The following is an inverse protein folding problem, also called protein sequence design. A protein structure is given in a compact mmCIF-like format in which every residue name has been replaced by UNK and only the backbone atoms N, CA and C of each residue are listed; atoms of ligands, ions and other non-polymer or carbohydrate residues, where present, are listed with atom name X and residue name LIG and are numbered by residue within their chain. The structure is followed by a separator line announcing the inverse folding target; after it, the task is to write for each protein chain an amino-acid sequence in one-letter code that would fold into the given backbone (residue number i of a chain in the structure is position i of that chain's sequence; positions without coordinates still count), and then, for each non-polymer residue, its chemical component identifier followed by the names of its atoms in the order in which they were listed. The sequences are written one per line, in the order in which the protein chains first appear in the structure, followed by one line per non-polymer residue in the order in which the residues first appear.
data_IF_548810032286
#
_entry.id   IF_548810032286
#
_cell.length_a   1.000
_cell.length_b   1.000
_cell.length_c   1.000
_cell.angle_alpha   90.00
_cell.angle_beta   90.00
_cell.angle_gamma   90.00
#
_symmetry.space_group_name_H-M   'P 1'
#
loop_
_entity.id
_entity.type
_entity.pdbx_description
1 polymer ?
#
# COMPACT_ATOMS: atom_id res chain seq x y z
N UNK A 1 17.69 -22.51 12.36
CA UNK A 1 18.40 -23.13 11.37
C UNK A 1 17.76 -22.98 10.26
N UNK A 2 17.35 -21.80 9.74
CA UNK A 2 16.02 -21.43 8.73
C UNK A 2 17.21 -21.92 7.25
N UNK A 3 17.00 -23.18 6.67
CA UNK A 3 17.61 -23.74 5.52
C UNK A 3 16.97 -22.91 4.13
N UNK A 4 17.71 -21.79 3.81
CA UNK A 4 17.55 -21.02 2.48
C UNK A 4 17.02 -22.09 1.17
N UNK A 5 17.36 -23.10 1.05
CA UNK A 5 17.27 -24.12 -0.08
C UNK A 5 16.11 -24.04 -0.95
N UNK A 6 15.11 -23.50 -0.35
CA UNK A 6 13.74 -23.46 -0.96
C UNK A 6 13.47 -22.25 -1.84
N UNK A 7 14.26 -21.00 -2.54
CA UNK A 7 13.97 -19.54 -3.30
C UNK A 7 13.00 -20.22 -4.52
N UNK A 8 11.85 -19.86 -3.87
CA UNK A 8 10.44 -19.96 -5.11
C UNK A 8 11.12 -19.10 -6.32
N UNK A 9 11.45 -19.92 -7.40
CA UNK A 9 11.92 -18.95 -8.46
C UNK A 9 10.59 -19.06 -9.78
N UNK A 10 9.13 -17.65 -9.29
CA UNK A 10 8.61 -17.67 -9.85
C UNK A 10 9.45 -16.05 -11.14
N UNK A 11 9.32 -16.64 -12.40
CA UNK A 11 9.32 -16.06 -13.03
C UNK A 11 7.90 -15.18 -13.34
N UNK A 12 8.11 -13.44 -13.64
CA UNK A 12 6.71 -12.81 -13.47
C UNK A 12 7.32 -11.73 -14.74
N UNK A 13 6.00 -11.84 -15.86
CA UNK A 13 6.61 -11.16 -17.30
C UNK A 13 4.87 -10.28 -17.07
N UNK A 14 5.54 -8.89 -16.88
CA UNK A 14 4.55 -8.19 -17.22
C UNK A 14 4.25 -7.19 -18.08
N UNK A 15 3.38 -7.47 -19.11
CA UNK A 15 2.97 -6.70 -20.22
C UNK A 15 2.03 -5.70 -19.97
N UNK A 16 2.42 -4.19 -20.32
CA UNK A 16 1.38 -2.92 -19.75
C UNK A 16 0.99 -2.27 -21.18
N UNK A 17 0.00 -2.10 -21.66
CA UNK A 17 -0.78 -1.21 -22.67
C UNK A 17 -0.71 0.10 -21.56
N UNK A 18 -0.46 1.12 -21.95
CA UNK A 18 -0.90 2.66 -21.86
C UNK A 18 -1.08 3.15 -22.83
N UNK A 19 -2.68 4.03 -22.60
CA UNK A 19 -2.94 4.90 -23.90
C UNK A 19 -3.29 6.24 -22.64
N UNK A 20 -3.05 7.59 -23.02
CA UNK A 20 -3.20 8.56 -22.36
C UNK A 20 -4.09 9.73 -23.86
N UNK A 21 -5.10 10.31 -22.66
CA UNK A 21 -6.03 11.36 -23.71
C UNK A 21 -6.81 10.62 -24.43
N UNK A 22 -8.16 9.85 -23.98
CA UNK A 22 -8.65 9.49 -24.67
C UNK A 22 -10.07 10.45 -24.65
N UNK A 23 -9.81 11.93 -24.42
CA UNK A 23 -11.12 12.90 -24.75
C UNK A 23 -10.09 13.75 -24.88
N UNK A 24 -10.30 14.44 -25.87
CA UNK A 24 -9.92 15.74 -25.91
C UNK A 24 -10.20 17.29 -25.81
N UNK A 25 -10.98 16.99 -24.10
CA UNK A 25 -11.33 18.23 -23.65
C UNK A 25 -9.96 18.14 -22.72
N UNK A 26 -9.90 19.37 -22.76
CA UNK A 26 -9.42 20.69 -21.56
C UNK A 26 -8.91 20.53 -20.24
N UNK A 27 -9.96 20.04 -19.62
CA UNK A 27 -10.27 19.84 -18.27
C UNK A 27 -10.41 18.39 -18.15
N UNK A 28 -10.53 17.62 -18.36
CA UNK A 28 -10.28 15.94 -18.84
C UNK A 28 -8.76 15.44 -19.14
N UNK A 29 -8.41 14.63 -17.91
CA UNK A 29 -7.20 14.12 -18.05
C UNK A 29 -7.69 12.38 -18.18
N UNK A 30 -7.57 11.55 -18.88
CA UNK A 30 -7.84 10.24 -18.68
C UNK A 30 -6.84 9.27 -19.18
N UNK A 31 -6.39 8.08 -18.59
CA UNK A 31 -5.25 7.25 -18.58
C UNK A 31 -6.26 5.83 -18.74
N UNK A 32 -5.80 4.54 -19.75
CA UNK A 32 -5.87 3.38 -19.78
C UNK A 32 -5.01 2.38 -19.31
N UNK A 33 -5.12 1.81 -18.33
CA UNK A 33 -3.60 0.46 -18.66
C UNK A 33 -4.34 -0.41 -18.59
N UNK A 34 -4.10 -1.50 -18.96
CA UNK A 34 -4.38 -3.13 -19.13
C UNK A 34 -2.88 -4.08 -18.88
N UNK A 35 -3.28 -4.86 -18.14
CA UNK A 35 -1.85 -5.54 -17.90
C UNK A 35 -2.29 -6.95 -18.34
N UNK A 36 -1.63 -7.73 -18.27
CA UNK A 36 -1.18 -9.57 -17.75
C UNK A 36 0.10 -9.62 -17.13
N UNK A 37 -0.35 -10.61 -16.26
CA UNK A 37 0.79 -11.09 -15.47
C UNK A 37 0.77 -12.46 -15.37
N UNK A 38 1.95 -12.86 -15.89
CA UNK A 38 2.03 -14.73 -15.59
C UNK A 38 3.29 -14.97 -15.14
N UNK A 39 2.88 -16.15 -14.15
CA UNK A 39 4.04 -16.90 -13.08
C UNK A 39 4.09 -17.84 -13.83
N UNK A 40 5.31 -18.47 -13.40
CA UNK A 40 5.69 -19.25 -13.52
C UNK A 40 6.13 -20.56 -12.34
N UNK A 41 6.00 -21.23 -11.70
CA UNK A 41 5.87 -22.18 -10.84
C UNK A 41 6.97 -23.85 -11.14
N UNK A 42 8.21 -23.47 -10.88
CA UNK A 42 8.99 -24.52 -11.47
C UNK A 42 8.22 -25.70 -10.43
N UNK A 43 8.23 -26.02 -9.53
CA UNK A 43 8.60 -26.48 -8.37
C UNK A 43 6.67 -27.51 -8.27
N UNK A 44 6.49 -28.42 -7.67
CA UNK A 44 5.22 -29.30 -7.11
C UNK A 44 4.76 -28.47 -6.00
N UNK A 45 2.92 -28.11 -6.16
CA UNK A 45 2.45 -27.67 -4.94
C UNK A 45 2.88 -28.04 -3.86
N UNK A 46 2.93 -27.02 -2.44
CA UNK A 46 3.49 -27.48 -1.64
C UNK A 46 2.61 -28.32 -0.45
N UNK A 47 1.56 -27.82 -0.62
CA UNK A 47 0.34 -28.29 0.31
C UNK A 47 -0.67 -28.39 -0.13
N UNK A 48 -1.60 -29.20 0.29
CA UNK A 48 -2.82 -30.24 -0.20
C UNK A 48 -4.03 -28.78 -0.86
N UNK A 49 -4.31 -28.88 -1.97
CA UNK A 49 -5.41 -28.29 -2.07
C UNK A 49 -4.94 -27.10 -3.16
N UNK A 50 -3.17 -26.25 -3.04
CA UNK A 50 -2.95 -25.30 -3.88
C UNK A 50 -2.82 -26.21 -5.59
N UNK A 51 -3.11 -25.64 -6.37
CA UNK A 51 -3.53 -26.01 -7.84
C UNK A 51 -2.34 -26.65 -8.21
N UNK A 52 -2.12 -27.70 -9.27
CA UNK A 52 -1.26 -27.92 -9.73
C UNK A 52 -0.20 -27.61 -10.85
N UNK A 53 -0.71 -26.52 -11.54
CA UNK A 53 -0.53 -25.38 -12.98
C UNK A 53 0.47 -24.85 -12.28
N UNK A 54 1.83 -24.90 -13.45
CA UNK A 54 2.95 -23.89 -13.46
C UNK A 54 2.82 -23.23 -13.58
N UNK A 55 1.66 -22.74 -14.45
CA UNK A 55 1.56 -20.99 -14.91
C UNK A 55 0.05 -20.79 -14.39
N UNK A 56 0.23 -19.30 -13.55
CA UNK A 56 -0.65 -18.91 -13.17
C UNK A 56 -0.92 -17.54 -14.06
N UNK A 57 -1.94 -17.00 -14.49
CA UNK A 57 -2.37 -15.45 -15.63
C UNK A 57 -3.47 -15.27 -14.64
N UNK A 58 -2.92 -13.47 -14.93
CA UNK A 58 -3.69 -12.77 -14.37
C UNK A 58 -3.90 -11.47 -15.35
N UNK A 59 -5.30 -11.54 -15.58
CA UNK A 59 -5.36 -9.96 -16.54
C UNK A 59 -5.82 -8.82 -15.08
N UNK A 60 -5.07 -7.50 -15.34
CA UNK A 60 -5.54 -6.63 -14.69
C UNK A 60 -5.47 -4.79 -15.57
N UNK A 61 -6.12 -4.27 -15.03
CA UNK A 61 -6.24 -3.25 -15.43
C UNK A 61 -6.68 -1.50 -14.77
N UNK A 62 -6.32 -0.83 -15.06
CA UNK A 62 -7.15 0.71 -14.78
C UNK A 62 -7.44 1.39 -15.38
N UNK A 63 -8.29 2.41 -14.98
CA UNK A 63 -8.80 3.35 -15.46
C UNK A 63 -8.87 4.79 -14.59
N UNK A 64 -7.72 5.78 -15.22
CA UNK A 64 -7.75 7.15 -14.58
C UNK A 64 -8.48 8.06 -15.13
N UNK A 65 -9.36 8.88 -14.59
CA UNK A 65 -10.08 9.96 -14.90
C UNK A 65 -10.12 11.10 -13.69
N UNK A 66 -8.82 12.19 -14.40
CA UNK A 66 -8.86 13.38 -13.81
C UNK A 66 -9.94 15.29 -14.10
N UNK A 67 -10.59 15.27 -13.45
CA UNK A 67 -11.75 16.00 -13.87
C UNK A 67 -11.52 17.64 -13.21
N UNK A 68 -11.15 18.40 -13.59
CA UNK A 68 -10.89 20.38 -13.01
C UNK A 68 -12.39 20.73 -13.36
N UNK A 69 -13.04 20.89 -12.16
CA UNK A 69 -13.91 21.69 -12.15
C UNK A 69 -14.02 23.33 -12.30
N UNK A 70 -12.75 23.73 -11.71
CA UNK A 70 -12.22 24.86 -11.74
C UNK A 70 -10.83 25.14 -10.90
N UNK A 71 -10.40 26.32 -10.87
CA UNK A 71 -9.31 26.20 -10.45
C UNK A 71 -8.76 26.23 -9.17
N UNK A 72 -9.65 26.06 -8.24
CA UNK A 72 -9.94 25.04 -6.94
C UNK A 72 -10.37 23.65 -6.75
N UNK A 73 -10.88 22.93 -7.77
CA UNK A 73 -12.09 22.19 -7.19
C UNK A 73 -11.54 20.85 -8.37
N UNK A 74 -11.43 19.75 -8.16
CA UNK A 74 -11.12 18.94 -9.15
C UNK A 74 -11.87 17.54 -8.52
N UNK A 75 -11.97 16.17 -9.40
CA UNK A 75 -12.16 14.94 -8.77
C UNK A 75 -11.32 13.99 -9.47
N UNK A 76 -11.15 13.23 -8.88
CA UNK A 76 -10.17 11.98 -9.42
C UNK A 76 -11.10 10.59 -9.30
N UNK A 77 -11.07 9.80 -10.77
CA UNK A 77 -11.52 8.36 -10.13
C UNK A 77 -10.68 7.47 -10.61
N UNK A 78 -10.36 6.51 -10.29
CA UNK A 78 -9.26 5.37 -10.59
C UNK A 78 -9.65 4.11 -9.96
N UNK A 79 -10.71 3.55 -10.96
CA UNK A 79 -10.93 2.10 -10.76
C UNK A 79 -10.02 1.17 -11.36
N UNK A 80 -10.04 -0.13 -10.47
CA UNK A 80 -9.03 -0.93 -11.01
C UNK A 80 -9.70 -2.35 -10.86
N UNK A 81 -9.21 -3.09 -11.78
CA UNK A 81 -9.75 -4.55 -11.91
C UNK A 81 -8.19 -5.47 -11.79
N UNK A 82 -8.47 -7.24 -11.37
CA UNK A 82 -7.58 -8.14 -11.53
C UNK A 82 -8.95 -9.09 -11.23
N UNK A 83 -8.58 -10.10 -12.10
CA UNK A 83 -9.12 -11.43 -12.50
C UNK A 83 -7.97 -12.42 -12.70
N UNK A 84 -7.86 -13.65 -11.60
CA UNK A 84 -6.55 -14.34 -11.83
C UNK A 84 -7.49 -15.67 -12.44
N UNK A 85 -6.86 -16.34 -13.12
CA UNK A 85 -7.09 -17.78 -13.29
C UNK A 85 -6.79 -18.79 -12.83
N UNK A 86 -6.51 -18.59 -11.69
CA UNK A 86 -6.33 -19.75 -10.59
C UNK A 86 -6.86 -19.18 -8.99
N UNK A 87 -6.35 -18.63 -8.28
CA UNK A 87 -6.92 -18.03 -7.59
C UNK A 87 -7.88 -16.91 -7.25
N UNK A 88 -8.86 -17.71 -6.80
CA UNK A 88 -10.21 -15.96 -6.98
C UNK A 88 -10.33 -15.49 -5.96
N UNK A 89 -9.16 -15.70 -4.84
CA UNK A 89 -8.94 -14.57 -3.84
C UNK A 89 -8.02 -13.59 -4.18
N UNK A 90 -7.83 -13.66 -5.05
CA UNK A 90 -7.18 -12.52 -5.71
C UNK A 90 -7.81 -11.55 -6.73
N UNK A 91 -8.81 -12.49 -7.19
CA UNK A 91 -9.63 -11.64 -8.16
C UNK A 91 -10.12 -10.14 -6.92
N UNK A 92 -10.13 -9.28 -7.89
CA UNK A 92 -10.66 -7.70 -7.05
C UNK A 92 -10.63 -6.86 -7.98
N UNK A 93 -12.20 -5.99 -8.00
CA UNK A 93 -12.75 -5.02 -8.16
C UNK A 93 -12.77 -3.90 -7.34
N UNK A 94 -12.35 -2.67 -7.51
CA UNK A 94 -11.83 -1.64 -6.18
C UNK A 94 -11.65 -0.13 -6.69
N UNK A 95 -12.22 0.72 -6.48
CA UNK A 95 -11.39 2.04 -6.45
C UNK A 95 -10.15 2.62 -5.48
N UNK A 96 -9.12 2.67 -6.71
CA UNK A 96 -7.91 3.56 -5.67
C UNK A 96 -8.16 4.76 -5.30
N UNK A 97 -8.59 5.23 -6.38
CA UNK A 97 -8.77 7.09 -5.57
C UNK A 97 -9.95 7.02 -6.57
N UNK A 98 -11.23 7.75 -5.62
CA UNK A 98 -12.12 8.72 -6.09
C UNK A 98 -12.41 9.40 -5.01
N UNK A 99 -12.42 10.30 -4.96
CA UNK A 99 -12.46 11.98 -4.27
C UNK A 99 -12.63 12.56 -4.82
N UNK A 100 -13.00 14.10 -4.66
CA UNK A 100 -12.91 15.40 -4.53
C UNK A 100 -11.96 16.15 -3.91
N UNK A 101 -11.47 17.15 -4.50
CA UNK A 101 -10.07 17.87 -4.10
C UNK A 101 -10.65 19.33 -4.09
N UNK A 102 -10.78 20.03 -3.10
CA UNK A 102 -10.82 21.06 -3.29
C UNK A 102 -9.12 22.02 -2.66
N UNK A 103 -8.62 23.22 -2.94
CA UNK A 103 -7.52 23.56 -3.44
C UNK A 103 -7.80 24.87 -3.06
N UNK A 104 -7.32 25.58 -1.59
CA UNK A 104 -7.80 26.83 -1.62
C UNK A 104 -6.45 27.27 -0.22
N UNK A 105 -5.53 27.91 -1.04
CA UNK A 105 -4.38 27.93 -0.28
C UNK A 105 -4.26 29.17 0.97
N UNK A 106 -4.29 28.27 2.03
CA UNK A 106 -3.38 27.56 2.79
C UNK A 106 -4.32 26.51 3.18
N UNK A 107 -5.71 25.79 2.72
CA UNK A 107 -6.35 24.91 2.65
C UNK A 107 -6.47 24.10 2.03
N UNK A 108 -6.13 22.51 2.08
CA UNK A 108 -6.55 21.88 1.01
C UNK A 108 -7.76 20.79 1.72
N UNK A 109 -9.19 20.58 1.01
CA UNK A 109 -9.74 19.66 1.55
C UNK A 109 -9.85 18.34 0.50
N UNK A 110 -9.26 17.02 0.73
CA UNK A 110 -9.92 16.09 0.03
C UNK A 110 -11.10 15.20 1.30
N UNK A 111 -11.94 14.59 -0.07
CA UNK A 111 -13.34 14.17 0.45
C UNK A 111 -13.13 12.25 -0.72
N UNK A 112 -13.63 11.58 0.34
CA UNK A 112 -13.38 10.38 -0.90
C UNK A 112 -12.44 9.04 -1.00
N UNK A 113 -12.58 8.38 -1.59
CA UNK A 113 -11.28 7.18 -1.46
C UNK A 113 -10.16 7.64 -1.87
N UNK A 114 -8.94 7.46 -1.26
CA UNK A 114 -7.33 7.94 -1.64
C UNK A 114 -6.68 6.44 -1.11
N UNK A 115 -5.51 6.66 -1.65
CA UNK A 115 -4.39 5.89 -1.06
C UNK A 115 -3.01 7.07 -0.91
N UNK A 116 -2.43 6.63 0.14
CA UNK A 116 -1.87 7.61 1.19
C UNK A 116 -0.62 6.65 1.20
N UNK A 117 1.03 7.49 1.06
CA UNK A 117 2.24 7.03 1.24
C UNK A 117 2.53 7.83 2.56
N UNK A 118 2.94 7.34 3.39
CA UNK A 118 3.96 7.62 4.59
C UNK A 118 5.58 7.21 4.66
N UNK A 119 6.77 7.86 4.90
CA UNK A 119 8.11 7.22 5.10
C UNK A 119 8.99 7.49 3.98
N UNK A 120 9.72 7.05 4.24
CA UNK A 120 11.20 7.24 3.59
C UNK A 120 11.98 5.91 3.00
N UNK A 121 11.39 4.89 3.67
CA UNK A 121 12.01 3.59 3.31
C UNK A 121 11.44 2.77 2.67
N UNK A 122 11.81 1.91 1.58
CA UNK A 122 11.64 1.07 0.38
C UNK A 122 11.58 -0.11 0.77
N UNK A 123 12.51 -0.61 1.18
CA UNK A 123 12.60 -2.24 2.02
C UNK A 123 11.66 -2.71 2.68
N UNK A 124 11.29 -1.49 3.53
CA UNK A 124 10.86 -1.86 5.42
C UNK A 124 9.85 -0.65 4.99
N UNK A 125 8.89 -0.86 5.07
CA UNK A 125 8.05 0.71 5.47
C UNK A 125 7.63 1.04 7.07
N UNK A 126 7.69 1.42 8.30
CA UNK A 126 7.07 1.56 9.68
C UNK A 126 5.84 2.36 9.92
N UNK A 127 6.10 3.56 9.15
CA UNK A 127 5.09 4.47 9.22
C UNK A 127 3.89 4.78 8.65
N UNK A 128 4.03 3.72 7.35
CA UNK A 128 3.01 3.76 6.86
C UNK A 128 2.12 2.85 7.25
N UNK A 129 0.94 3.26 7.76
CA UNK A 129 -0.38 2.94 8.59
C UNK A 129 -1.74 3.41 8.19
N UNK A 130 -1.89 4.12 7.11
CA UNK A 130 -3.35 4.30 6.60
C UNK A 130 -4.40 3.51 5.65
N UNK A 131 -3.29 3.54 4.71
CA UNK A 131 -4.06 2.10 3.83
C UNK A 131 -3.78 1.09 4.12
N UNK A 132 -4.85 0.09 3.77
CA UNK A 132 -4.34 -1.89 3.58
C UNK A 132 -3.67 -1.59 2.26
N UNK A 133 -3.06 -3.02 2.33
CA UNK A 133 -1.78 -3.63 1.55
C UNK A 133 -3.02 -4.88 0.70
N UNK A 134 -3.14 -4.71 -0.66
CA UNK A 134 -3.35 -5.65 -1.88
C UNK A 134 -2.63 -6.69 -1.66
N UNK A 135 -2.69 -7.38 -0.34
CA UNK A 135 -1.83 -8.77 -0.23
C UNK A 135 -2.07 -9.99 -1.89
N UNK A 136 -2.99 -9.57 -2.67
CA UNK A 136 -3.37 -10.44 -3.84
C UNK A 136 -1.90 -9.78 -4.99
N UNK A 137 -1.09 -8.36 -4.77
CA UNK A 137 -0.49 -8.38 -5.11
C UNK A 137 0.64 -8.63 -4.97
N UNK A 138 1.55 -9.32 -6.50
CA UNK A 138 3.06 -9.85 -5.77
C UNK A 138 3.74 -9.30 -5.54
N UNK A 139 4.17 -7.67 -5.77
CA UNK A 139 4.73 -6.88 -5.50
C UNK A 139 5.10 -6.44 -3.92
N UNK A 140 3.83 -6.32 -2.91
CA UNK A 140 3.08 -6.03 -2.00
C UNK A 140 2.96 -4.54 -1.97
N UNK A 141 3.40 -3.85 -2.90
CA UNK A 141 3.62 -2.70 -2.33
C UNK A 141 2.10 -1.88 -3.04
N UNK A 142 1.22 -2.74 -3.77
CA UNK A 142 -0.24 -1.85 -4.27
C UNK A 142 -1.10 -1.76 -2.86
N UNK A 143 -1.51 -1.19 -2.71
CA UNK A 143 -2.59 -0.43 -1.44
C UNK A 143 -3.66 0.05 -2.21
N UNK A 144 -4.72 -0.90 -1.43
CA UNK A 144 -6.47 -0.79 -1.22
C UNK A 144 -7.12 0.87 -0.68
N UNK A 145 -8.02 1.23 -1.81
CA UNK A 145 -8.34 2.47 -1.62
C UNK A 145 -9.09 2.65 -0.13
N UNK A 146 -8.78 4.08 0.34
CA UNK A 146 -9.44 3.91 2.04
C UNK A 146 -10.09 5.24 1.97
N UNK A 147 -11.65 4.75 2.13
CA UNK A 147 -12.23 6.19 2.12
C UNK A 147 -12.02 7.19 3.44
N UNK A 148 -11.73 8.45 3.03
CA UNK A 148 -11.33 9.36 4.07
C UNK A 148 -12.08 10.54 3.89
N UNK A 149 -11.72 11.44 4.70
CA UNK A 149 -12.03 12.84 4.92
C UNK A 149 -10.23 13.52 5.40
N UNK A 150 -9.34 13.51 4.00
CA UNK A 150 -8.34 14.57 4.58
C UNK A 150 -7.87 16.10 4.57
N UNK A 151 -8.08 16.65 5.71
CA UNK A 151 -7.64 18.36 6.03
C UNK A 151 -6.13 18.50 6.04
N UNK A 152 -5.77 19.61 4.94
CA UNK A 152 -4.53 19.78 4.70
C UNK A 152 -4.51 21.27 5.26
N UNK A 153 -3.67 21.96 5.87
CA UNK A 153 -3.23 23.18 6.26
C UNK A 153 -1.29 23.21 6.01
N UNK A 154 -1.28 24.07 5.15
CA UNK A 154 -0.10 24.54 4.54
C UNK A 154 0.35 25.57 4.64
N UNK A 155 0.99 25.71 5.87
CA UNK A 155 1.43 27.54 6.20
C UNK A 155 3.31 27.32 5.64
N UNK A 156 3.97 28.23 5.30
CA UNK A 156 5.32 28.47 5.30
C UNK A 156 6.20 27.53 6.09
N UNK A 157 5.94 27.07 7.26
CA UNK A 157 6.42 25.88 8.32
C UNK A 157 5.99 24.47 7.93
N UNK A 158 5.70 24.72 7.12
CA UNK A 158 5.33 23.13 7.14
C UNK A 158 3.87 22.61 6.78
N UNK A 159 3.48 21.10 6.73
CA UNK A 159 2.53 20.52 6.68
C UNK A 159 1.61 20.01 7.51
N UNK A 160 0.20 20.15 8.18
CA UNK A 160 -0.27 19.60 8.77
C UNK A 160 -1.40 19.00 8.62
N UNK A 161 -1.82 17.79 8.31
CA UNK A 161 -2.74 17.19 7.67
C UNK A 161 -3.35 16.07 9.09
N UNK A 162 -5.10 16.20 8.82
CA UNK A 162 -5.65 15.58 9.84
C UNK A 162 -6.61 14.75 9.02
N UNK A 163 -6.65 13.19 9.03
CA UNK A 163 -7.33 12.14 8.37
C UNK A 163 -8.24 11.35 9.47
N UNK A 164 -9.42 11.74 8.79
CA UNK A 164 -10.25 10.65 9.69
C UNK A 164 -10.81 9.74 8.27
N UNK A 165 -10.97 8.25 9.14
CA UNK A 165 -10.90 6.84 8.09
C UNK A 165 -12.41 6.36 8.45
N UNK A 166 -13.66 6.71 8.25
CA UNK A 166 -14.49 5.76 8.96
C UNK A 166 -15.15 4.86 8.38
N UNK A 167 -14.08 4.10 7.96
CA UNK A 167 -14.66 2.72 7.24
C UNK A 167 -13.08 2.14 7.12
N UNK A 168 -12.89 1.06 7.79
CA UNK A 168 -11.62 0.39 7.76
C UNK A 168 -11.95 -0.78 6.59
N UNK A 169 -10.52 -1.34 5.89
CA UNK A 169 -10.51 -2.30 4.84
C UNK A 169 -10.34 -3.51 5.20
N UNK A 170 -10.64 -4.52 5.12
CA UNK A 170 -9.72 -5.76 5.40
C UNK A 170 -8.79 -6.60 4.56
N UNK A 171 -7.71 -7.01 4.84
CA UNK A 171 -6.80 -7.41 4.13
C UNK A 171 -6.71 -9.09 3.27
N UNK A 172 -6.87 -8.98 2.30
CA UNK A 172 -7.26 -9.73 1.32
C UNK A 172 -5.94 -11.20 2.00
N UNK A 173 -6.19 -12.42 1.42
CA UNK A 173 -5.42 -13.66 1.93
C UNK A 173 -5.43 -14.47 0.01
N UNK A 174 -4.74 -15.24 0.00
CA UNK A 174 -4.20 -16.42 -0.45
C UNK A 174 -5.48 -17.55 -0.48
N UNK A 175 -6.43 -17.90 -1.34
CA UNK A 175 -7.37 -19.07 -1.54
C UNK A 175 -6.87 -20.27 -1.41
N UNK A 176 -7.15 -21.21 -1.12
CA UNK A 176 -7.18 -22.74 -1.15
C UNK A 176 -6.15 -22.62 -2.42
N UNK A 177 -6.50 -22.55 -3.73
CA UNK A 177 -5.86 -22.72 -4.55
C UNK A 177 -4.84 -21.98 -5.13
N UNK A 178 -3.85 -20.72 -4.02
CA UNK A 178 -3.19 -20.29 -4.43
C UNK A 178 -1.99 -20.59 -3.69
N UNK A 179 -1.18 -20.52 -4.70
CA UNK A 179 0.24 -21.29 -4.56
C UNK A 179 0.93 -20.54 -3.87
N UNK A 180 0.99 -19.26 -3.38
CA UNK A 180 1.62 -18.39 -2.06
C UNK A 180 0.81 -18.50 -0.78
N UNK A 181 -0.32 -18.89 -0.31
CA UNK A 181 -0.48 -19.43 0.94
C UNK A 181 0.04 -20.52 1.75
N UNK A 182 -0.34 -20.07 2.88
CA UNK A 182 1.03 -21.38 3.76
C UNK A 182 -0.30 -22.53 3.94
N UNK A 183 0.78 -23.45 4.90
CA UNK A 183 -0.42 -24.79 5.11
C UNK A 183 -1.62 -24.86 5.16
N UNK A 184 -2.49 -23.64 5.75
CA UNK A 184 -3.99 -23.37 6.00
C UNK A 184 -4.26 -21.94 5.51
N UNK A 185 -5.33 -22.62 5.20
CA UNK A 185 -5.95 -21.50 4.75
C UNK A 185 -6.57 -20.19 5.70
N UNK A 186 -6.52 -19.17 5.50
CA UNK A 186 -7.33 -18.20 6.19
C UNK A 186 -8.78 -17.59 5.81
N UNK A 187 -9.68 -18.24 6.85
CA UNK A 187 -10.85 -17.87 6.68
C UNK A 187 -11.15 -15.98 6.72
N UNK A 188 -11.24 -15.42 5.30
CA UNK A 188 -11.38 -14.03 6.04
C UNK A 188 -12.83 -13.82 6.41
N UNK A 189 -13.76 -14.66 6.13
CA UNK A 189 -15.53 -14.53 6.74
C UNK A 189 -15.42 -14.79 8.07
N UNK A 190 -14.60 -15.13 8.76
CA UNK A 190 -14.56 -15.50 10.19
C UNK A 190 -13.82 -14.37 11.04
N UNK A 191 -13.58 -13.19 10.06
CA UNK A 191 -12.93 -12.28 10.68
C UNK A 191 -13.26 -11.59 11.91
N UNK A 192 -12.83 -11.46 13.02
CA UNK A 192 -12.97 -10.76 14.46
C UNK A 192 -12.02 -9.38 14.68
N UNK A 193 -12.65 -8.59 15.58
CA UNK A 193 -12.58 -7.46 15.65
C UNK A 193 -12.59 -6.87 16.94
N UNK A 194 -11.81 -6.13 17.38
CA UNK A 194 -11.33 -5.76 19.05
C UNK A 194 -12.31 -4.78 19.08
N UNK A 195 -13.08 -3.66 18.34
CA UNK A 195 -13.66 -2.33 18.30
C UNK A 195 -14.84 -3.20 18.14
N UNK A 196 -16.08 -2.62 18.27
CA UNK A 196 -17.28 -3.49 18.53
C UNK A 196 -18.09 -2.55 17.28
N UNK A 197 -17.20 -1.46 17.32
CA UNK A 197 -18.23 -1.21 15.27
C UNK A 197 -17.55 -1.74 14.17
N UNK A 198 -16.31 -2.55 14.68
CA UNK A 198 -15.67 -3.27 13.36
C UNK A 198 -15.17 -2.44 12.43
N UNK A 199 -15.84 -2.92 10.84
CA UNK A 199 -15.40 -2.13 9.84
C UNK A 199 -15.76 -0.74 10.16
N UNK A 200 -16.53 -0.43 10.87
CA UNK A 200 -17.15 1.21 10.92
C UNK A 200 -16.76 1.83 11.98
N UNK A 201 -15.44 1.35 12.57
CA UNK A 201 -14.82 1.85 13.02
C UNK A 201 -14.24 3.17 13.02
N UNK A 202 -14.11 4.46 13.42
CA UNK A 202 -13.63 5.90 13.16
C UNK A 202 -12.38 5.71 13.81
N UNK A 203 -11.04 5.86 12.55
CA UNK A 203 -9.72 5.55 12.48
C UNK A 203 -8.96 6.81 12.41
N UNK A 204 -8.32 7.46 13.47
CA UNK A 204 -7.99 9.00 12.90
C UNK A 204 -6.22 9.02 12.74
N UNK A 205 -5.74 10.06 11.83
CA UNK A 205 -4.32 9.85 12.04
C UNK A 205 -4.04 11.75 11.62
N UNK A 206 -3.09 12.05 12.29
CA UNK A 206 -2.28 13.20 12.33
C UNK A 206 -0.90 13.13 11.73
N UNK A 207 -0.72 14.20 11.02
CA UNK A 207 0.90 14.36 10.72
C UNK A 207 1.05 15.67 10.17
N UNK A 208 2.23 15.93 10.85
CA UNK A 208 3.22 16.98 10.38
C UNK A 208 4.44 16.94 9.27
N UNK A 209 4.32 17.28 8.52
CA UNK A 209 5.81 17.24 7.53
C UNK A 209 6.45 18.79 7.22
N UNK A 210 7.85 19.07 6.82
CA UNK A 210 8.91 19.97 6.47
C UNK A 210 9.74 19.42 6.37
N UNK A 211 10.25 20.28 5.77
CA UNK A 211 11.94 20.43 4.73
C UNK A 211 12.82 21.02 5.63
N UNK A 212 13.94 21.14 5.71
CA UNK A 212 15.07 22.01 6.10
C UNK A 212 16.19 21.65 5.08
N UNK A 213 16.32 23.05 3.92
CA UNK A 213 17.41 22.53 2.80
C UNK A 213 17.39 20.97 2.58
N UNK A 214 18.16 20.29 2.46
CA UNK A 214 18.08 18.94 2.11
C UNK A 214 17.50 17.84 3.04
N UNK A 215 17.02 18.15 4.41
CA UNK A 215 16.61 17.63 4.73
C UNK A 215 14.83 17.29 4.94
N UNK A 216 14.44 16.39 4.90
CA UNK A 216 12.80 16.20 4.99
C UNK A 216 12.69 15.55 6.33
N UNK A 217 11.57 15.97 6.79
CA UNK A 217 11.26 15.15 8.02
C UNK A 217 9.54 14.69 8.45
N UNK A 218 9.02 14.43 8.72
CA UNK A 218 7.51 14.03 9.12
C UNK A 218 7.33 13.06 10.08
N UNK A 219 6.69 13.79 11.12
CA UNK A 219 5.74 13.38 12.68
C UNK A 219 4.49 12.62 12.42
N UNK A 220 4.09 11.55 12.72
CA UNK A 220 3.04 11.16 12.80
C UNK A 220 2.24 10.66 14.00
N UNK A 221 1.22 10.68 13.72
CA UNK A 221 0.18 9.76 14.62
C UNK A 221 -0.94 9.49 14.75
N UNK A 222 -1.11 8.07 14.87
CA UNK A 222 -2.28 6.99 14.33
C UNK A 222 -2.84 6.74 15.59
N UNK A 223 -4.16 6.27 15.07
CA UNK A 223 -5.43 5.78 16.57
C UNK A 223 -6.28 5.18 15.51
N UNK A 224 -6.87 3.56 15.80
CA UNK A 224 -7.73 3.10 14.90
C UNK A 224 -7.32 1.28 14.96
N UNK A 225 -7.61 1.00 14.12
CA UNK A 225 -7.43 -0.57 13.84
C UNK A 225 -6.04 -1.06 12.96
N UNK A 226 -5.55 -1.89 13.56
CA UNK A 226 -4.34 -1.97 13.22
C UNK A 226 -4.64 -2.62 11.22
N UNK A 227 -4.12 -2.36 10.63
CA UNK A 227 -3.62 -3.18 8.70
C UNK A 227 -3.22 -4.80 8.74
N UNK A 228 -2.53 -4.39 9.49
CA UNK A 228 -1.84 -5.99 10.21
C UNK A 228 -2.79 -6.77 11.27
N UNK A 229 -3.20 -7.84 10.85
CA UNK A 229 -4.29 -8.60 11.58
C UNK A 229 -3.51 -9.84 12.10
N UNK A 230 -3.23 -10.14 13.65
CA UNK A 230 -3.23 -11.25 14.35
C UNK A 230 -3.66 -12.54 13.61
N UNK A 231 -2.69 -13.52 12.82
CA UNK A 231 -3.62 -14.83 12.44
C UNK A 231 -3.77 -15.35 13.32
N UNK A 232 -4.91 -15.56 13.77
CA UNK A 232 -5.72 -16.88 15.17
C UNK A 232 -6.04 -18.37 14.89
N UNK A 233 -6.09 -19.12 15.41
CA UNK A 233 -6.50 -20.42 14.91
C UNK A 233 -7.83 -20.85 15.24
N UNK A 234 -8.72 -21.37 14.59
CA UNK A 234 -10.46 -21.43 14.92
C UNK A 234 -10.51 -22.65 15.44
N UNK A 235 -11.82 -23.12 16.35
CA UNK A 235 -11.89 -24.35 16.46
C UNK A 235 -12.21 -25.49 15.44
N UNK A 236 -12.27 -25.35 13.70
CA UNK A 236 -12.48 -26.02 12.73
C UNK A 236 -10.75 -26.42 12.58
N UNK A 237 -9.77 -25.94 12.97
CA UNK A 237 -8.50 -26.15 12.64
C UNK A 237 -7.90 -25.34 11.17
N UNK A 238 -8.91 -24.05 10.68
CA UNK A 238 -8.39 -23.30 10.31
C UNK A 238 -8.12 -21.83 11.50
N UNK A 239 -7.82 -21.12 9.99
CA UNK A 239 -7.00 -19.63 10.70
C UNK A 239 -7.88 -18.37 10.29
N UNK A 240 -8.15 -17.36 11.39
CA UNK A 240 -8.48 -16.62 10.86
C UNK A 240 -7.91 -15.19 11.06
N UNK A 241 -8.27 -13.85 10.78
CA UNK A 241 -7.73 -12.53 10.66
C UNK A 241 -8.02 -12.12 12.04
N UNK A 242 -7.87 -11.67 13.50
CA UNK A 242 -7.91 -10.87 14.27
C UNK A 242 -7.61 -9.61 14.15
N UNK A 243 -8.33 -8.49 14.13
CA UNK A 243 -7.92 -6.98 14.06
C UNK A 243 -7.99 -6.24 14.71
N UNK A 244 -7.19 -6.10 15.68
CA UNK A 244 -7.07 -5.36 17.08
C UNK A 244 -6.95 -3.78 17.11
N UNK A 245 -7.30 -2.96 18.03
CA UNK A 245 -7.14 -1.61 18.02
C UNK A 245 -5.53 -1.29 18.46
N UNK A 246 -4.97 -0.49 17.87
CA UNK A 246 -3.26 0.85 17.98
C UNK A 246 -3.88 1.52 18.13
N UNK A 247 -2.37 2.52 18.85
CA UNK A 247 -1.68 3.56 18.64
C UNK A 247 -0.34 3.73 18.66
N UNK A 248 -0.17 4.97 17.34
CA UNK A 248 1.18 4.79 16.49
C UNK A 248 1.34 5.76 16.58
N UNK A 249 2.77 6.27 17.16
CA UNK A 249 3.74 7.47 16.57
C UNK A 249 4.68 7.25 15.60
N UNK A 250 5.11 8.02 14.95
CA UNK A 250 6.00 8.11 13.70
C UNK A 250 7.00 9.02 13.36
N UNK A 251 8.46 8.78 13.13
CA UNK A 251 8.95 9.71 12.73
C UNK A 251 9.63 9.26 11.39
N UNK A 252 9.81 9.47 10.35
CA UNK A 252 10.43 9.93 8.96
C UNK A 252 11.61 11.11 8.87
N UNK A 253 12.66 10.53 8.52
CA UNK A 253 13.70 11.50 8.20
C UNK A 253 14.71 11.12 7.59
N UNK A 254 14.85 12.21 6.12
CA UNK A 254 15.40 11.96 5.01
C UNK A 254 16.64 13.24 4.45
N UNK A 255 17.60 12.39 4.80
CA UNK A 255 18.73 13.73 4.33
C UNK A 255 19.84 13.65 3.19
N UNK A 256 19.39 14.30 2.31
CA UNK A 256 20.57 14.52 1.08
C UNK A 256 21.68 15.06 1.91
N UNK A 257 23.00 14.19 0.66
CA UNK A 257 23.99 15.05 0.99
C UNK A 257 24.76 14.82 -0.52
N UNK A 258 25.20 15.36 -1.22
CA UNK A 258 25.54 15.05 -2.68
C UNK A 258 25.07 14.08 -3.08
N UNK A 259 25.49 12.92 -3.40
CA UNK A 259 24.68 11.48 -4.24
C UNK A 259 24.75 10.61 -3.22
N UNK A 260 24.81 10.75 -1.68
CA UNK A 260 24.04 10.15 -0.93
C UNK A 260 22.63 10.57 0.00
N UNK A 261 22.09 9.32 0.05
CA UNK A 261 20.68 9.60 0.64
C UNK A 261 20.19 9.07 1.85
N UNK A 262 20.14 9.52 3.13
CA UNK A 262 19.91 8.54 4.43
C UNK A 262 18.44 8.67 4.57
N UNK A 263 17.95 7.59 4.75
CA UNK A 263 16.98 7.46 5.47
C UNK A 263 16.68 7.03 6.86
N UNK A 264 15.66 7.29 7.46
CA UNK A 264 15.22 6.60 8.65
C UNK A 264 14.06 6.87 9.13
N UNK A 265 13.23 5.95 9.89
CA UNK A 265 11.82 5.82 10.29
C UNK A 265 12.29 4.79 11.82
N UNK A 266 11.37 5.66 12.86
CA UNK A 266 11.31 4.85 13.85
C UNK A 266 9.36 5.21 13.84
N UNK A 267 9.19 3.85 14.79
CA UNK A 267 8.18 3.91 15.55
C UNK A 267 7.99 3.59 17.38
N UNK A 268 6.48 4.08 17.58
CA UNK A 268 6.01 3.87 18.89
C UNK A 268 4.83 3.17 18.51
N UNK A 269 4.59 1.85 18.92
CA UNK A 269 3.45 1.58 18.89
C UNK A 269 2.70 0.64 20.03
N UNK A 270 1.63 0.76 20.46
CA UNK A 270 1.00 0.06 21.42
C UNK A 270 -0.69 -0.43 20.92
N UNK A 271 -0.82 -1.52 21.44
CA UNK A 271 -2.17 -2.22 21.04
C UNK A 271 -1.70 -3.72 21.03
N UNK A 272 -2.64 -4.12 21.24
CA UNK A 272 -2.08 -6.27 20.92
C UNK A 272 -1.41 -6.77 22.11
N UNK A 273 -0.38 -6.13 22.37
CA UNK A 273 0.69 -6.70 23.11
C UNK A 273 1.48 -5.63 24.07
N UNK A 274 2.36 -5.86 24.54
CA UNK A 274 3.11 -4.39 25.21
C UNK A 274 3.78 -3.53 24.11
N UNK A 275 3.80 -2.00 24.69
CA UNK A 275 4.22 -1.06 23.99
C UNK A 275 5.51 -1.50 23.15
N UNK A 276 6.04 -1.17 22.05
CA UNK A 276 7.24 -2.09 21.74
C UNK A 276 7.64 -0.22 20.61
N UNK A 277 9.09 -0.10 20.35
CA UNK A 277 9.59 0.68 19.06
C UNK A 277 10.78 -0.43 18.27
N UNK A 278 10.02 0.18 16.72
CA UNK A 278 10.89 -0.42 15.70
C UNK A 278 11.62 0.66 15.27
N UNK A 279 12.87 0.29 14.39
CA UNK A 279 13.34 1.88 13.68
C UNK A 279 14.16 0.72 12.28
N UNK A 280 14.23 1.39 11.24
CA UNK A 280 14.78 0.94 10.06
C UNK A 280 15.77 1.91 9.95
N UNK A 281 16.77 2.14 9.17
CA UNK A 281 17.62 3.00 8.51
C UNK A 281 18.41 2.36 7.62
N UNK A 282 18.55 3.52 6.68
CA UNK A 282 19.45 2.81 5.49
C UNK A 282 20.09 4.25 4.62
N UNK A 283 20.81 3.83 3.49
CA UNK A 283 21.12 4.76 2.69
C UNK A 283 21.11 4.25 1.06
N UNK A 284 21.05 5.56 0.09
CA UNK A 284 20.90 5.05 -1.35
C UNK A 284 22.29 5.73 -1.88
N UNK A 285 23.15 5.72 -2.49
CA UNK A 285 24.18 6.51 -3.11
C UNK A 285 23.89 5.51 -4.80
N UNK A 286 24.22 6.94 -5.51
CA UNK A 286 24.36 6.16 -7.05
C UNK A 286 25.25 7.08 -7.99
N UNK A 287 26.10 6.13 -8.45
CA UNK A 287 27.19 6.00 -8.93
C UNK A 287 26.93 6.32 -10.42
N UNK A 288 27.14 7.45 -11.10
CA UNK A 288 26.84 7.65 -12.56
C UNK A 288 27.73 7.81 -12.93
N UNK A 289 27.15 7.15 -14.72
CA UNK A 289 28.38 6.66 -16.00
C UNK A 289 29.65 6.34 -15.65
N UNK A 290 29.14 4.67 -14.70
CA UNK A 290 29.45 3.88 -14.71
C UNK A 290 30.58 3.33 -15.92
N UNK A 291 31.56 3.02 -16.04
CA UNK A 291 32.56 2.94 -16.78
C UNK A 291 32.91 3.62 -18.08
N UNK A 292 32.72 5.13 -18.31
CA UNK A 292 32.20 6.17 -19.10
C UNK A 292 31.12 5.96 -20.15
N UNK A 293 30.39 5.01 -19.27
CA UNK A 293 28.97 4.51 -20.23
C UNK A 293 28.11 5.54 -20.04
N UNK A 294 26.70 5.82 -20.39
CA UNK A 294 25.37 6.44 -20.06
C UNK A 294 25.20 5.71 -18.69
N UNK A 295 25.59 4.85 -18.42
CA UNK A 295 24.93 3.70 -16.94
C UNK A 295 25.61 4.12 -16.13
N UNK A 296 24.43 4.69 -15.06
CA UNK A 296 24.17 4.31 -13.49
C UNK A 296 24.37 3.24 -12.95
N UNK A 297 24.93 3.51 -11.48
CA UNK A 297 25.04 1.61 -10.56
C UNK A 297 24.19 2.74 -9.54
N UNK A 298 23.36 2.53 -9.02
CA UNK A 298 22.19 2.18 -7.25
C UNK A 298 22.86 1.73 -6.40
N UNK A 299 23.32 1.82 -5.29
CA UNK A 299 23.26 1.02 -4.16
C UNK A 299 22.37 1.10 -3.10
N UNK A 300 21.33 0.13 -2.71
CA UNK A 300 20.44 0.82 -1.81
C UNK A 300 20.84 0.07 0.08
#
# INVERSE_FOLDING_TARGET
MFSFSNLFFANVLFLYFTTSSLFGNENVDTRLSLGIETRYFKNSPKWVGQSSANFQTSVEGFFEIFYSLDSNHSVTINPFFRKDGIDENRDLLDIREGYWLLESDPIEVLVGINTVFWGVAESINLVDVINQTDAGDFSGDQKLGQPMINLRFLPDYGTFSIYLLPYFRERSFSGREGRFRGPTEIEKDESEFESSDALHNLDVALRYSHYFGDADFGLSYFTGTSREPLILPNSAAGLFPYYGQISQMGLDFQYTYVDLLFKTEVIVRDGFSETYTAAVSGFEHTFYQIFDSDSDFSIL
#
